data_IF_647507329763
#
_entry.id   IF_647507329763
#
_cell.length_a   1.000
_cell.length_b   1.000
_cell.length_c   1.000
_cell.angle_alpha   90.00
_cell.angle_beta   90.00
_cell.angle_gamma   90.00
#
_symmetry.space_group_name_H-M   'P 1'
#
loop_
_entity.id
_entity.type
_entity.pdbx_description
1 polymer ?
#
# COMPACT_ATOMS: atom_id res chain seq x y z
N UNK A 1 37.76 -12.96 -7.43
CA UNK A 1 37.49 -12.06 -7.91
C UNK A 1 35.92 -11.43 -8.17
N UNK A 2 34.87 -11.02 -7.50
CA UNK A 2 33.41 -11.03 -7.83
C UNK A 2 33.15 -10.07 -8.96
N UNK A 3 31.98 -10.53 -9.39
CA UNK A 3 31.65 -9.24 -10.11
C UNK A 3 31.17 -7.85 -9.90
N UNK A 4 30.85 -7.56 -8.54
CA UNK A 4 30.17 -6.67 -7.97
C UNK A 4 31.88 -5.54 -7.12
N UNK A 5 33.28 -6.33 -7.62
CA UNK A 5 34.25 -5.79 -7.47
C UNK A 5 34.79 -5.32 -8.65
N UNK A 6 34.24 -5.53 -9.91
CA UNK A 6 34.43 -5.16 -11.04
C UNK A 6 33.70 -4.42 -11.36
N UNK A 7 32.53 -3.90 -10.95
CA UNK A 7 31.96 -2.98 -10.93
C UNK A 7 32.31 -2.12 -10.07
N UNK A 8 32.92 -2.28 -9.00
CA UNK A 8 33.17 -0.81 -8.22
C UNK A 8 34.75 -0.54 -8.89
N UNK A 9 35.17 -1.00 -9.22
CA UNK A 9 36.47 -1.04 -9.86
C UNK A 9 36.16 -0.21 -11.42
N UNK A 10 35.36 -0.07 -11.70
CA UNK A 10 35.03 0.53 -12.99
C UNK A 10 34.87 -0.03 -14.17
N UNK A 11 35.64 -1.08 -14.45
CA UNK A 11 35.52 -2.14 -15.21
C UNK A 11 34.18 -2.42 -15.94
N UNK A 12 33.19 -2.64 -14.96
CA UNK A 12 32.00 -2.71 -15.88
C UNK A 12 30.95 -1.80 -15.46
N UNK A 13 30.13 -1.26 -15.81
CA UNK A 13 29.15 0.25 -15.64
C UNK A 13 27.92 -0.45 -14.77
N UNK A 14 27.47 -0.84 -14.92
CA UNK A 14 26.36 -2.13 -14.47
C UNK A 14 25.89 -3.68 -14.92
N UNK A 15 25.17 -4.12 -13.67
CA UNK A 15 24.77 -5.22 -14.32
C UNK A 15 23.41 -5.33 -13.33
N UNK A 16 22.38 -5.83 -14.27
CA UNK A 16 20.98 -5.75 -13.89
C UNK A 16 20.02 -7.27 -14.68
N UNK A 17 19.04 -8.01 -14.54
CA UNK A 17 18.30 -8.38 -14.73
C UNK A 17 17.71 -7.61 -15.72
N UNK A 18 17.34 -9.03 -16.81
CA UNK A 18 16.70 -8.60 -17.72
C UNK A 18 14.82 -8.73 -17.63
N UNK A 19 14.07 -8.14 -17.87
CA UNK A 19 12.60 -8.04 -18.31
C UNK A 19 12.22 -8.92 -19.20
N UNK A 20 10.86 -9.80 -18.90
CA UNK A 20 9.80 -10.69 -19.80
C UNK A 20 9.62 -9.98 -20.59
N UNK A 21 10.14 -8.60 -21.59
CA UNK A 21 9.74 -7.75 -22.58
C UNK A 21 8.79 -6.79 -22.06
N UNK A 22 8.58 -6.47 -23.38
CA UNK A 22 7.72 -5.43 -23.43
C UNK A 22 6.28 -5.16 -22.65
N UNK A 23 5.63 -4.09 -22.12
CA UNK A 23 4.54 -4.40 -21.33
C UNK A 23 3.21 -3.79 -22.61
N UNK A 24 3.52 -3.24 -23.23
CA UNK A 24 2.50 -2.28 -24.39
C UNK A 24 2.65 -2.65 -25.82
N UNK A 25 3.38 -4.04 -25.73
CA UNK A 25 3.62 -4.56 -27.11
C UNK A 25 2.43 -4.64 -27.61
N UNK A 26 2.18 -4.61 -28.90
CA UNK A 26 0.28 -5.19 -29.88
C UNK A 26 0.95 -6.58 -29.96
N UNK A 27 2.56 -7.37 -29.79
CA UNK A 27 2.36 -9.13 -29.85
C UNK A 27 1.06 -9.11 -29.08
N UNK A 28 0.32 -10.31 -29.76
CA UNK A 28 -0.38 -11.50 -28.67
C UNK A 28 0.15 -12.29 -27.48
N UNK A 29 1.32 -12.32 -27.77
CA UNK A 29 2.29 -13.27 -26.54
C UNK A 29 1.97 -12.71 -25.11
N UNK A 30 1.24 -13.36 -24.20
CA UNK A 30 1.14 -13.25 -22.66
C UNK A 30 2.52 -13.13 -22.00
N UNK A 31 3.36 -12.00 -21.46
CA UNK A 31 4.18 -12.21 -20.97
C UNK A 31 3.56 -12.01 -19.23
N UNK A 32 4.77 -12.62 -18.44
CA UNK A 32 4.90 -12.43 -17.57
C UNK A 32 4.23 -10.59 -16.56
N UNK A 33 5.25 -9.52 -17.15
CA UNK A 33 5.13 -8.21 -17.33
C UNK A 33 3.86 -7.56 -17.71
N UNK A 34 3.29 -8.35 -18.49
CA UNK A 34 2.09 -7.84 -18.88
C UNK A 34 1.10 -8.25 -18.60
N UNK A 35 1.19 -9.26 -18.00
CA UNK A 35 -0.01 -9.82 -17.08
C UNK A 35 -0.23 -8.87 -15.73
N UNK A 36 0.82 -9.08 -14.69
CA UNK A 36 0.98 -8.19 -13.78
C UNK A 36 0.39 -6.36 -13.91
N UNK A 37 1.05 -5.81 -15.46
CA UNK A 37 0.37 -4.65 -15.46
C UNK A 37 -1.05 -4.60 -15.72
N UNK A 38 -1.79 -5.48 -16.58
CA UNK A 38 -3.13 -5.57 -16.55
C UNK A 38 -4.15 -6.18 -14.90
N UNK A 39 -3.76 -6.98 -14.12
CA UNK A 39 -4.25 -7.15 -13.35
C UNK A 39 -3.69 -6.01 -12.08
N UNK A 40 -2.96 -5.40 -11.68
CA UNK A 40 -2.05 -5.07 -10.57
C UNK A 40 -1.29 -3.54 -10.75
N UNK A 41 -0.36 -3.28 -12.24
CA UNK A 41 0.29 -2.13 -11.80
C UNK A 41 -0.22 -1.32 -12.88
N UNK A 42 -1.74 -0.71 -12.67
CA UNK A 42 -2.76 0.21 -13.35
C UNK A 42 -3.69 0.94 -12.66
N UNK A 43 -3.48 2.26 -12.78
CA UNK A 43 -4.72 3.03 -11.51
C UNK A 43 -6.03 2.55 -11.75
N UNK A 44 -6.34 2.02 -13.42
CA UNK A 44 -8.35 1.92 -13.11
C UNK A 44 -8.17 0.58 -12.49
N UNK A 45 -7.23 -0.44 -11.89
CA UNK A 45 -7.29 -1.58 -10.93
C UNK A 45 -7.34 -1.14 -9.52
N UNK A 46 -7.26 -0.38 -9.00
CA UNK A 46 -6.86 -0.11 -7.71
C UNK A 46 -8.23 -0.89 -6.72
N UNK A 47 -9.27 -0.68 -6.96
CA UNK A 47 -10.57 -1.27 -6.33
C UNK A 47 -10.39 -2.73 -6.23
N UNK A 48 -9.23 -3.44 -7.13
CA UNK A 48 -9.39 -5.05 -7.10
C UNK A 48 -8.15 -5.50 -5.77
N UNK A 49 -8.36 -6.22 -4.98
CA UNK A 49 -7.20 -7.12 -4.29
C UNK A 49 -5.65 -7.44 -4.58
N UNK A 50 -4.48 -7.07 -4.30
CA UNK A 50 -3.29 -6.91 -4.89
C UNK A 50 -3.09 -9.03 -5.16
N UNK A 51 -2.53 -8.66 -6.11
CA UNK A 51 -2.32 -10.15 -6.86
C UNK A 51 -0.68 -10.47 -5.94
N UNK A 52 -0.57 -10.85 -4.40
CA UNK A 52 0.79 -10.92 -4.04
C UNK A 52 2.00 -12.40 -4.65
N UNK A 53 0.99 -13.05 -4.61
CA UNK A 53 1.73 -14.30 -5.37
C UNK A 53 2.50 -14.03 -6.92
N UNK A 54 1.36 -13.28 -7.58
CA UNK A 54 1.71 -12.54 -8.90
C UNK A 54 3.65 -11.90 -9.04
N UNK A 55 3.10 -11.03 -7.63
CA UNK A 55 4.32 -10.23 -7.64
C UNK A 55 5.15 -10.58 -7.47
N UNK A 56 5.20 -11.54 -6.23
CA UNK A 56 6.21 -12.38 -5.54
C UNK A 56 6.85 -13.47 -6.81
N UNK A 57 6.43 -13.99 -7.62
CA UNK A 57 6.70 -14.64 -8.49
C UNK A 57 7.47 -13.72 -9.80
N UNK A 58 7.39 -12.90 -9.62
CA UNK A 58 7.72 -12.16 -11.05
C UNK A 58 8.89 -11.12 -10.57
N UNK A 59 9.01 -10.33 -8.79
CA UNK A 59 10.26 -9.34 -8.20
C UNK A 59 10.71 -10.19 -7.20
N UNK A 60 10.46 -11.36 -6.90
CA UNK A 60 10.68 -12.32 -5.60
C UNK A 60 10.07 -12.30 -4.49
N UNK A 61 10.28 -12.67 -3.42
CA UNK A 61 10.26 -12.99 -2.30
C UNK A 61 10.14 -11.27 -1.13
N UNK A 62 10.76 -10.89 -1.43
CA UNK A 62 11.27 -9.41 -0.90
C UNK A 62 10.17 -8.62 -1.09
N UNK A 63 10.32 -7.82 -2.29
CA UNK A 63 9.54 -6.87 -3.28
C UNK A 63 7.47 -7.50 -2.71
N UNK A 64 7.32 -8.75 -3.02
CA UNK A 64 5.87 -9.44 -2.67
C UNK A 64 5.81 -9.08 -0.80
N UNK A 65 6.64 -9.19 -0.44
CA UNK A 65 6.33 -9.20 1.52
C UNK A 65 6.31 -8.09 1.05
N UNK A 66 7.00 -6.75 0.52
CA UNK A 66 6.79 -5.74 0.96
C UNK A 66 5.40 -4.55 0.52
N UNK A 67 4.83 -5.72 -0.87
CA UNK A 67 3.73 -5.00 -1.47
C UNK A 67 3.00 -5.49 -0.18
N UNK A 68 2.52 -7.05 0.03
CA UNK A 68 1.91 -7.31 0.92
C UNK A 68 1.61 -7.01 2.53
N UNK A 69 2.60 -6.30 2.77
CA UNK A 69 2.33 -5.67 4.15
C UNK A 69 1.82 -3.93 4.00
N UNK A 70 2.33 -3.57 2.57
CA UNK A 70 1.85 -2.48 2.39
C UNK A 70 0.07 -2.18 2.04
N UNK A 71 -0.38 -3.58 1.55
CA UNK A 71 -1.65 -4.05 1.46
C UNK A 71 -2.57 -4.22 2.69
N UNK A 72 -1.83 -4.53 3.55
CA UNK A 72 -2.58 -4.88 5.01
C UNK A 72 -2.44 -3.63 5.39
N UNK A 73 -1.53 -2.52 5.19
CA UNK A 73 -1.34 -1.21 6.62
C UNK A 73 -2.47 -0.21 5.88
N UNK A 74 -3.14 -0.66 4.11
CA UNK A 74 -3.65 0.57 3.63
C UNK A 74 -5.14 -0.14 4.49
N UNK A 75 -5.39 -1.49 4.16
CA UNK A 75 -6.68 -1.59 4.33
C UNK A 75 -6.82 -1.26 6.18
N UNK A 76 -5.96 -1.53 6.99
CA UNK A 76 -6.28 -0.69 8.18
C UNK A 76 -6.39 0.66 8.35
N UNK A 77 -5.73 1.79 7.57
CA UNK A 77 -6.24 2.50 7.51
C UNK A 77 -7.44 3.41 6.95
N UNK A 78 -8.56 2.36 6.45
CA UNK A 78 -9.71 2.56 6.02
C UNK A 78 -10.93 2.56 6.74
N UNK A 79 -10.81 2.20 7.78
CA UNK A 79 -11.50 2.04 9.10
C UNK A 79 -10.66 3.22 9.46
N UNK A 80 -9.85 3.40 10.23
CA UNK A 80 -9.75 4.54 10.87
C UNK A 80 -9.86 5.73 10.15
N UNK A 81 -9.70 6.20 9.01
CA UNK A 81 -10.12 7.35 8.23
C UNK A 81 -11.71 7.85 8.10
N UNK A 82 -12.56 6.29 8.20
CA UNK A 82 -13.87 6.13 8.31
C UNK A 82 -14.23 6.99 9.69
N UNK A 83 -13.79 6.60 10.70
CA UNK A 83 -14.03 7.41 12.20
C UNK A 83 -13.60 8.85 12.12
N UNK A 84 -12.27 8.88 11.66
CA UNK A 84 -11.90 10.30 11.51
C UNK A 84 -12.66 11.43 10.85
N UNK A 85 -13.55 10.70 9.41
CA UNK A 85 -14.37 11.89 9.07
C UNK A 85 -15.21 11.61 9.63
N UNK A 86 -16.58 10.89 10.58
CA UNK A 86 -17.51 10.95 11.10
C UNK A 86 -17.35 12.16 12.30
N UNK A 87 -16.41 11.65 13.08
CA UNK A 87 -15.84 12.76 14.04
C UNK A 87 -15.81 14.33 14.21
N UNK A 88 -15.05 14.00 12.26
CA UNK A 88 -15.00 15.38 12.01
C UNK A 88 -15.98 16.73 11.71
N UNK A 89 -17.27 15.74 10.61
CA UNK A 89 -18.36 15.94 10.47
C UNK A 89 -19.40 16.58 11.80
N UNK A 90 -19.01 15.49 12.67
CA UNK A 90 -19.60 16.02 14.00
C UNK A 90 -19.35 17.26 14.95
N UNK A 91 -18.17 17.09 14.80
CA UNK A 91 -17.70 18.48 15.06
C UNK A 91 -18.23 19.67 14.34
N UNK A 92 -17.84 19.52 13.51
CA UNK A 92 -18.59 20.72 12.16
C UNK A 92 -20.14 20.99 12.68
N UNK A 93 -20.81 20.06 12.71
CA UNK A 93 -22.29 20.38 13.09
C UNK A 93 -22.49 20.68 14.20
N UNK A 94 -21.97 20.45 15.12
CA UNK A 94 -21.98 20.92 16.72
C UNK A 94 -21.30 22.23 16.85
N UNK A 95 -20.67 22.98 16.38
CA UNK A 95 -19.79 24.38 16.25
C UNK A 95 -20.56 25.36 16.76
N UNK A 96 -21.85 25.38 16.00
CA UNK A 96 -22.55 26.80 16.59
C UNK A 96 -23.62 26.32 18.10
N UNK A 97 -23.46 25.16 18.62
CA UNK A 97 -24.87 24.73 19.14
C UNK A 97 -24.26 24.52 20.93
N UNK A 98 -23.11 24.57 21.14
CA UNK A 98 -22.31 23.78 21.73
C UNK A 98 -22.35 24.64 23.54
N UNK A 99 -22.96 24.96 24.73
CA UNK A 99 -22.58 24.84 26.19
C UNK A 99 -21.55 23.72 26.34
N UNK A 100 -20.43 23.98 27.47
CA UNK A 100 -19.43 22.60 27.64
C UNK A 100 -19.84 21.38 27.73
N UNK A 101 -20.73 20.53 27.63
CA UNK A 101 -21.26 19.11 27.96
C UNK A 101 -20.83 17.97 27.88
N UNK A 102 -20.90 16.97 29.00
CA UNK A 102 -20.68 15.52 28.98
C UNK A 102 -20.99 14.47 27.61
N UNK A 103 -21.14 14.81 26.36
CA UNK A 103 -20.72 14.20 25.20
C UNK A 103 -19.55 14.01 24.43
N UNK A 104 -18.50 15.15 25.12
CA UNK A 104 -17.81 14.40 24.53
C UNK A 104 -16.90 13.64 25.10
N UNK A 105 -16.97 12.78 26.22
CA UNK A 105 -16.99 11.51 26.52
C UNK A 105 -16.67 10.36 25.64
N UNK A 106 -18.03 10.42 24.79
CA UNK A 106 -18.25 8.90 23.55
C UNK A 106 -17.17 9.19 22.70
N UNK A 107 -16.96 10.47 22.17
CA UNK A 107 -15.76 10.76 21.51
C UNK A 107 -14.54 10.81 22.04
N UNK A 108 -14.05 10.83 23.19
CA UNK A 108 -13.03 10.40 23.53
C UNK A 108 -12.56 9.36 23.91
N UNK A 109 -13.94 8.16 24.22
CA UNK A 109 -13.69 6.90 23.80
C UNK A 109 -13.26 6.35 22.67
N UNK A 110 -14.04 6.44 21.53
CA UNK A 110 -13.95 6.32 20.14
C UNK A 110 -12.67 6.47 19.53
N UNK A 111 -11.86 7.77 20.29
CA UNK A 111 -10.46 8.07 19.64
C UNK A 111 -9.50 7.35 20.64
N UNK A 112 -9.52 6.60 22.10
CA UNK A 112 -8.78 5.68 22.52
C UNK A 112 -8.60 4.70 22.21
N UNK A 113 -10.33 4.05 21.35
CA UNK A 113 -10.25 2.77 21.66
C UNK A 113 -9.98 2.66 20.26
N UNK A 114 -9.62 3.64 19.26
CA UNK A 114 -8.62 3.49 18.09
C UNK A 114 -7.24 3.49 18.19
N UNK A 115 -7.05 4.35 18.91
CA UNK A 115 -5.35 4.21 19.71
C UNK A 115 -5.03 2.77 20.23
N UNK A 116 -5.92 2.53 21.01
CA UNK A 116 -5.97 0.96 21.34
C UNK A 116 -5.82 -0.38 20.58
N UNK A 117 -6.70 -0.28 19.58
CA UNK A 117 -6.59 -0.96 18.10
C UNK A 117 -5.53 -0.49 17.51
N UNK A 118 -5.09 0.19 17.49
CA UNK A 118 -3.84 0.86 16.64
C UNK A 118 -2.61 -0.11 17.62
N UNK A 119 -2.60 0.61 19.11
CA UNK A 119 -1.27 -0.10 19.51
C UNK A 119 -1.44 -1.76 19.22
N UNK A 120 -2.86 -2.16 19.20
CA UNK A 120 -2.36 -3.83 19.10
C UNK A 120 -1.60 -4.41 18.02
N UNK A 121 -1.19 -3.98 17.38
CA UNK A 121 -0.33 -4.28 15.85
C UNK A 121 0.90 -3.56 16.22
N UNK A 122 1.82 -3.37 17.33
CA UNK A 122 2.99 -3.11 17.65
C UNK A 122 3.54 -4.03 18.69
#
# INVERSE_FOLDING_TARGET
LGIGTLIANNVYDAAYPLHDGEYEGQNDDMNERKLLYREWARYGVFYKFQPIDLIRKYFGEKIGLYFAWLGLYTEFLIPSSVVGIIVFLYGCITIESDIPRQDTGLLLLLVTLLWQFLHSFK
#
